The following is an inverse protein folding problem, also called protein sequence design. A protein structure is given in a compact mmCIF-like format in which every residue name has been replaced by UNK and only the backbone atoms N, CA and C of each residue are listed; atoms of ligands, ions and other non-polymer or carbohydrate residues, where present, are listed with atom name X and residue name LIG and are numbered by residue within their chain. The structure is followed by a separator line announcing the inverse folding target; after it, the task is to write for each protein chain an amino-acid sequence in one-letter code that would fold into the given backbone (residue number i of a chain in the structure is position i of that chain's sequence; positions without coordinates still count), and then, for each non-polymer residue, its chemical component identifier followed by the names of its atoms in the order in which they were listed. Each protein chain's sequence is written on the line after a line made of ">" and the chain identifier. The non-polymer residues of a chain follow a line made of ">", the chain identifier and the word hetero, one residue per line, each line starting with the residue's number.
data_IF_900624750916
#
_entry.id   IF_900624750916
#
_cell.length_a   1.000
_cell.length_b   1.000
_cell.length_c   1.000
_cell.angle_alpha   90.00
_cell.angle_beta   90.00
_cell.angle_gamma   90.00
#
_symmetry.space_group_name_H-M   'P 1'
#
loop_
_entity.id
_entity.type
_entity.pdbx_description
1 polymer ?
#
# COMPACT_ATOMS: atom_id res chain seq x y z
N UNK A 1 -11.08 11.44 -14.79
CA UNK A 1 -10.89 12.21 -13.56
C UNK A 1 -9.44 11.76 -13.26
N UNK A 2 -8.33 12.27 -12.52
CA UNK A 2 -6.97 11.74 -11.95
C UNK A 2 -7.31 11.03 -11.32
N UNK A 3 -7.05 9.73 -10.96
CA UNK A 3 -7.04 8.91 -9.83
C UNK A 3 -6.17 9.97 -8.89
N UNK A 4 -7.48 10.37 -7.77
CA UNK A 4 -6.76 10.55 -6.57
C UNK A 4 -6.17 10.05 -5.53
N UNK A 5 -5.00 9.43 -5.55
CA UNK A 5 -4.32 8.66 -5.01
C UNK A 5 -4.26 9.68 -4.01
N UNK A 6 -3.47 8.99 -2.59
CA UNK A 6 -3.96 9.64 -1.37
C UNK A 6 -2.64 8.98 -0.95
N UNK A 7 -1.17 9.90 -0.06
CA UNK A 7 -0.71 8.89 0.83
C UNK A 7 -0.90 8.57 2.20
N UNK A 8 -1.20 7.31 2.19
CA UNK A 8 -2.00 6.55 3.99
C UNK A 8 -0.39 6.69 4.59
N UNK A 9 0.34 5.93 4.12
CA UNK A 9 1.75 5.67 5.16
C UNK A 9 2.86 5.30 4.52
N UNK A 10 4.09 5.67 4.81
CA UNK A 10 5.72 5.46 4.15
C UNK A 10 6.31 4.34 5.14
N UNK A 11 6.71 3.67 4.63
CA UNK A 11 7.78 2.87 5.28
C UNK A 11 9.11 2.42 4.62
N UNK A 12 9.90 2.22 5.02
CA UNK A 12 11.51 1.52 4.91
C UNK A 12 11.74 0.51 4.24
N UNK A 13 11.20 0.97 2.57
CA UNK A 13 11.45 0.10 1.46
C UNK A 13 10.23 0.31 0.46
N UNK A 14 9.30 1.64 1.08
CA UNK A 14 7.95 1.95 0.26
C UNK A 14 7.14 2.71 0.24
N UNK A 15 6.07 2.49 -0.14
CA UNK A 15 4.90 3.54 0.28
C UNK A 15 3.65 2.69 0.44
N UNK A 16 2.77 3.53 0.83
CA UNK A 16 1.20 2.54 0.94
C UNK A 16 0.36 4.16 0.49
N UNK A 17 -0.14 3.54 -0.53
CA UNK A 17 -1.12 4.69 -1.04
C UNK A 17 -2.75 4.38 -1.25
N UNK A 18 -3.69 5.40 -1.30
CA UNK A 18 -5.12 4.97 -0.92
C UNK A 18 -5.78 5.21 -2.28
N UNK A 19 -7.18 5.03 -3.42
CA UNK A 19 -7.49 5.91 -4.12
C UNK A 19 -8.77 5.51 -4.11
N UNK A 20 -9.52 5.55 -4.76
CA UNK A 20 -10.66 5.38 -5.68
C UNK A 20 -10.78 5.78 -6.85
N UNK A 21 -10.86 4.72 -7.67
CA UNK A 21 -11.31 4.50 -8.99
C UNK A 21 -12.69 3.67 -9.40
N UNK A 22 -13.88 4.08 -10.09
CA UNK A 22 -14.44 2.80 -10.77
C UNK A 22 -15.84 2.65 -9.88
N UNK A 23 -15.84 3.41 -8.82
CA UNK A 23 -16.59 2.91 -7.27
C UNK A 23 -16.12 2.09 -6.73
N UNK A 24 -14.56 1.07 -6.77
CA UNK A 24 -13.64 0.84 -5.63
C UNK A 24 -13.07 1.34 -4.89
N UNK A 25 -12.30 0.92 -3.97
CA UNK A 25 -11.32 1.60 -3.08
C UNK A 25 -10.45 0.50 -2.93
N UNK A 26 -9.13 1.52 -3.41
CA UNK A 26 -8.20 1.07 -3.70
C UNK A 26 -6.96 1.13 -2.37
N UNK A 27 -6.17 0.06 -2.60
CA UNK A 27 -4.81 0.19 -1.67
C UNK A 27 -3.38 -0.53 -2.15
N UNK A 28 -2.85 1.02 -2.81
CA UNK A 28 -1.31 0.86 -3.08
C UNK A 28 -0.43 -0.06 -2.43
N UNK A 29 0.69 -0.66 -2.48
CA UNK A 29 1.56 -1.10 -1.45
C UNK A 29 2.87 -0.80 -2.67
N UNK A 30 3.30 0.15 -2.95
CA UNK A 30 4.55 0.46 -4.11
C UNK A 30 6.02 0.25 -2.58
N UNK A 31 6.49 -0.70 -3.14
CA UNK A 31 7.60 -1.24 -2.86
C UNK A 31 8.85 -0.97 -3.49
N UNK A 32 8.84 0.50 -4.74
CA UNK A 32 9.24 0.39 -5.86
C UNK A 32 10.90 0.94 -4.92
N UNK A 33 11.05 1.06 -3.74
CA UNK A 33 12.11 1.72 -3.34
C UNK A 33 13.03 0.36 -2.95
N UNK A 34 12.56 -0.38 -2.83
CA UNK A 34 13.05 -2.13 -2.47
C UNK A 34 14.13 -2.21 -4.01
N UNK A 35 13.47 -1.62 -4.95
CA UNK A 35 14.02 -1.90 -6.01
C UNK A 35 15.52 -2.41 -6.84
N UNK A 36 15.81 -0.95 -5.87
CA UNK A 36 17.57 -0.35 -5.92
C UNK A 36 18.43 -1.39 -4.64
N UNK A 37 18.14 -1.56 -3.85
CA UNK A 37 17.97 -3.18 -3.12
C UNK A 37 18.34 -4.49 -3.93
N UNK A 38 17.47 -4.72 -4.89
CA UNK A 38 17.13 -6.01 -5.02
C UNK A 38 18.20 -6.96 -6.83
N UNK A 39 18.45 -8.04 -6.55
CA UNK A 39 18.81 -7.99 -8.15
C UNK A 39 17.79 -7.79 -9.23
N UNK A 40 18.82 -7.66 -10.06
CA UNK A 40 17.94 -6.43 -11.39
C UNK A 40 17.09 -7.68 -12.16
N UNK A 41 17.03 -9.07 -12.03
CA UNK A 41 16.05 -9.89 -12.11
C UNK A 41 14.60 -10.15 -11.63
N UNK A 42 14.59 -9.02 -10.47
CA UNK A 42 12.94 -8.85 -10.30
C UNK A 42 12.30 -7.13 -10.62
N UNK A 43 11.48 -7.63 -11.33
CA UNK A 43 10.31 -6.62 -12.32
C UNK A 43 10.16 -5.90 -11.64
N UNK A 44 10.26 -4.29 -11.46
CA UNK A 44 9.30 -3.12 -10.33
C UNK A 44 8.04 -3.74 -10.83
N UNK A 45 7.04 -4.04 -12.13
CA UNK A 45 5.98 -4.05 -11.76
C UNK A 45 5.47 -5.68 -10.66
N UNK A 46 6.48 -6.26 -9.98
CA UNK A 46 6.25 -7.19 -8.99
C UNK A 46 6.36 -6.70 -7.29
N UNK A 47 6.93 -5.28 -7.73
CA UNK A 47 6.65 -4.43 -6.01
C UNK A 47 5.82 -3.68 -5.64
N UNK A 48 4.99 -3.75 -6.86
CA UNK A 48 3.72 -2.68 -6.68
C UNK A 48 2.17 -3.62 -7.46
N UNK A 49 1.95 -3.70 -5.43
CA UNK A 49 0.62 -4.33 -5.52
C UNK A 49 -0.71 -3.28 -5.27
N UNK A 50 -1.55 -3.85 -5.76
CA UNK A 50 -2.65 -3.06 -5.78
C UNK A 50 -3.78 -4.16 -5.11
N UNK A 51 -5.02 -3.74 -4.66
CA UNK A 51 -5.94 -4.50 -4.02
C UNK A 51 -6.82 -3.51 -3.82
N UNK A 52 -8.14 -4.24 -4.43
CA UNK A 52 -9.40 -3.53 -4.51
C UNK A 52 -10.32 -4.08 -3.41
N UNK A 53 -11.44 -3.15 -3.00
CA UNK A 53 -12.12 -3.05 -2.00
C UNK A 53 -13.86 -2.52 -2.29
N UNK A 54 -14.47 -3.37 -2.02
CA UNK A 54 -15.98 -2.97 -1.94
C UNK A 54 -16.39 -1.50 -1.85
N UNK A 55 -15.85 -1.22 -0.47
CA UNK A 55 -16.21 -0.34 0.80
C UNK A 55 -15.07 0.47 1.18
N UNK A 56 -14.99 1.40 1.69
CA UNK A 56 -13.99 1.85 2.60
C UNK A 56 -13.32 1.78 3.64
N UNK A 57 -14.40 1.57 4.51
CA UNK A 57 -14.78 0.45 5.30
C UNK A 57 -13.74 -1.01 5.38
N UNK A 58 -13.57 -1.69 4.64
CA UNK A 58 -12.71 -3.07 4.71
C UNK A 58 -11.65 -2.44 4.08
N UNK A 59 -11.24 -1.68 3.06
CA UNK A 59 -10.15 -0.76 3.19
C UNK A 59 -9.01 -0.32 4.15
N UNK A 60 -10.30 0.34 4.94
CA UNK A 60 -9.41 0.98 6.29
C UNK A 60 -9.14 -0.16 6.97
N UNK A 61 -9.77 -1.12 7.42
CA UNK A 61 -9.72 -2.16 7.89
C UNK A 61 -8.43 -3.52 7.89
N UNK A 62 -8.59 -3.68 6.59
CA UNK A 62 -7.09 -3.97 6.32
C UNK A 62 -6.05 -2.81 6.39
N UNK A 63 -6.09 -2.09 5.88
CA UNK A 63 -4.67 -1.05 5.94
C UNK A 63 -4.14 -0.83 7.83
N UNK A 64 -5.55 -0.65 8.67
CA UNK A 64 -4.62 -0.60 10.05
C UNK A 64 -4.58 -2.14 10.98
N UNK A 65 -4.76 -3.24 10.13
CA UNK A 65 -4.82 -5.04 10.21
C UNK A 65 -3.02 -4.47 9.94
N UNK A 66 -2.92 -4.17 8.36
CA UNK A 66 -1.38 -4.58 8.46
C UNK A 66 -0.28 -3.62 8.29
N UNK A 67 -0.83 -2.14 8.43
CA UNK A 67 -0.15 -0.69 8.67
C UNK A 67 -0.53 -0.26 9.82
N UNK A 68 -0.99 -0.62 10.74
CA UNK A 68 -1.52 -0.18 11.89
C UNK A 68 -0.11 0.44 12.85
N UNK A 69 -0.50 0.91 13.85
CA UNK A 69 0.27 1.52 14.58
C UNK A 69 1.09 -0.33 15.14
N UNK A 70 1.90 -0.11 15.30
CA UNK A 70 3.09 -1.86 16.11
C UNK A 70 2.21 -1.33 17.73
N UNK A 71 1.40 -2.17 17.92
CA UNK A 71 1.11 -2.68 19.28
C UNK A 71 2.65 -2.85 19.97
N UNK A 72 3.20 -1.65 20.71
CA UNK A 72 4.58 -2.04 21.62
C UNK A 72 3.70 -2.79 22.49
N UNK A 73 4.14 -3.69 22.00
CA UNK A 73 4.53 -5.23 23.61
C UNK A 73 5.14 -4.69 24.29
N UNK A 74 5.76 -4.01 25.22
CA UNK A 74 6.45 -4.05 26.25
C UNK A 74 6.96 -5.31 27.08
N UNK A 75 7.90 -5.91 26.56
CA UNK A 75 8.57 -6.64 27.23
C UNK A 75 9.50 -6.38 28.12
#
# INVERSE_FOLDING_TARGET
>A
MPDKRRVYRDFEGGVVLTAEQGGKFLAVIDEGTLADLLPEELERADLVKTIEFETEEERSAYLLKRFGPRSQTNL
#
